data_IF_211947066894
#
_entry.id   IF_211947066894
#
_cell.length_a   1.000
_cell.length_b   1.000
_cell.length_c   1.000
_cell.angle_alpha   90.00
_cell.angle_beta   90.00
_cell.angle_gamma   90.00
#
_symmetry.space_group_name_H-M   'P 1'
#
loop_
_entity.id
_entity.type
_entity.pdbx_description
1 polymer ?
#
# COMPACT_ATOMS: atom_id res chain seq x y z
N UNK A 1 -14.66 11.42 -6.94
CA UNK A 1 -14.38 11.03 -8.53
C UNK A 1 -14.07 9.94 -8.60
N UNK A 2 -13.98 8.52 -9.17
CA UNK A 2 -13.57 7.14 -9.03
C UNK A 2 -12.18 7.32 -10.37
N UNK A 3 -10.64 7.00 -9.46
CA UNK A 3 -10.25 6.73 -10.88
C UNK A 3 -8.96 5.59 -10.56
N UNK A 4 -8.31 5.17 -11.64
CA UNK A 4 -7.05 4.45 -11.40
C UNK A 4 -7.61 2.87 -10.88
N UNK A 5 -8.54 1.95 -11.33
CA UNK A 5 -8.95 1.15 -11.06
C UNK A 5 -9.93 0.43 -12.41
N UNK A 6 -9.49 0.46 -13.38
CA UNK A 6 -10.26 0.52 -14.44
C UNK A 6 -10.00 -1.29 -14.94
N UNK A 7 -8.99 -1.54 -14.26
CA UNK A 7 -8.64 -3.06 -14.74
C UNK A 7 -9.35 -4.40 -13.84
N UNK A 8 -9.77 -3.79 -12.69
CA UNK A 8 -10.07 -4.43 -11.33
C UNK A 8 -11.78 -3.70 -11.99
N UNK A 9 -12.28 -3.13 -11.83
CA UNK A 9 -13.38 -2.32 -12.36
C UNK A 9 -14.25 -3.42 -13.75
N UNK A 10 -13.57 -3.39 -14.46
CA UNK A 10 -13.62 -4.26 -16.07
C UNK A 10 -13.54 -5.88 -15.42
N UNK A 11 -12.72 -6.13 -14.76
CA UNK A 11 -12.54 -7.71 -14.51
C UNK A 11 -14.23 -8.08 -13.48
N UNK A 12 -14.47 -7.61 -12.58
CA UNK A 12 -15.87 -7.30 -11.85
C UNK A 12 -17.13 -7.33 -12.81
N UNK A 13 -16.81 -6.36 -13.54
CA UNK A 13 -18.21 -6.22 -14.61
C UNK A 13 -17.94 -7.49 -15.35
N UNK A 14 -16.93 -7.51 -16.10
CA UNK A 14 -16.90 -8.70 -16.76
C UNK A 14 -17.94 -10.45 -16.27
N UNK A 15 -17.27 -10.52 -14.91
CA UNK A 15 -17.44 -11.70 -14.49
C UNK A 15 -19.12 -11.82 -13.63
N UNK A 16 -19.62 -10.22 -13.71
CA UNK A 16 -20.90 -10.11 -13.17
C UNK A 16 -22.03 -10.21 -14.52
N UNK A 17 -21.08 -9.97 -15.94
CA UNK A 17 -22.16 -9.99 -16.74
C UNK A 17 -22.36 -11.66 -17.36
N UNK A 18 -21.74 -12.31 -16.77
CA UNK A 18 -21.54 -14.46 -17.05
C UNK A 18 -22.44 -14.83 -16.67
N UNK A 19 -23.36 -14.24 -15.47
CA UNK A 19 -24.79 -14.67 -14.79
C UNK A 19 -24.43 -15.75 -14.09
N UNK A 20 -23.42 -16.11 -13.61
CA UNK A 20 -23.30 -17.49 -12.45
C UNK A 20 -23.28 -16.70 -11.12
N UNK A 21 -22.77 -18.03 -10.16
CA UNK A 21 -22.41 -17.22 -8.99
C UNK A 21 -21.17 -17.15 -8.99
N UNK A 22 -20.80 -15.82 -8.42
CA UNK A 22 -19.43 -15.43 -7.65
C UNK A 22 -19.50 -15.27 -6.57
N UNK A 23 -17.84 -15.49 -5.74
CA UNK A 23 -17.66 -14.92 -4.50
C UNK A 23 -16.24 -14.11 -4.49
N UNK A 24 -16.23 -12.54 -4.49
CA UNK A 24 -15.08 -12.19 -4.76
C UNK A 24 -14.77 -11.65 -3.37
N UNK A 25 -13.43 -11.74 -3.14
CA UNK A 25 -12.62 -11.69 -1.88
C UNK A 25 -11.94 -10.00 -2.21
N UNK A 26 -12.18 -8.90 -1.89
CA UNK A 26 -11.69 -7.91 -1.90
C UNK A 26 -10.77 -7.26 -0.66
N UNK A 27 -9.54 -6.89 -1.07
CA UNK A 27 -8.75 -7.02 0.49
C UNK A 27 -7.36 -5.86 0.28
N UNK A 28 -7.32 -5.07 1.10
CA UNK A 28 -5.68 -4.62 0.95
C UNK A 28 -5.85 -3.35 1.85
N UNK A 29 -4.90 -3.12 2.67
CA UNK A 29 -4.68 -1.82 3.73
C UNK A 29 -6.32 -0.70 3.68
N UNK A 30 -6.28 -0.22 4.43
CA UNK A 30 -6.85 1.19 5.17
C UNK A 30 -6.50 2.11 4.16
N UNK A 31 -8.05 2.82 3.60
CA UNK A 31 -7.32 3.93 2.63
C UNK A 31 -7.12 3.82 1.05
N UNK A 32 -7.09 2.26 0.68
CA UNK A 32 -6.48 2.22 -0.17
C UNK A 32 -7.86 2.31 -1.73
N UNK A 33 -8.96 2.85 -1.42
CA UNK A 33 -10.32 2.80 -2.04
C UNK A 33 -10.61 1.62 -2.30
N UNK A 34 -10.65 0.70 -1.34
CA UNK A 34 -11.56 -0.46 -1.64
C UNK A 34 -13.18 -0.70 -1.95
N UNK A 35 -13.44 0.22 -0.79
CA UNK A 35 -14.75 0.15 -0.74
C UNK A 35 -15.24 1.37 -1.78
N UNK A 36 -14.70 2.62 -2.39
CA UNK A 36 -15.06 3.03 -3.36
C UNK A 36 -14.91 2.48 -5.22
N UNK A 37 -14.14 1.29 -4.82
CA UNK A 37 -14.20 0.31 -6.05
C UNK A 37 -15.69 -0.31 -5.60
N UNK A 38 -15.91 -0.89 -5.18
CA UNK A 38 -17.47 -1.72 -4.73
C UNK A 38 -18.43 -0.86 -4.87
N UNK A 39 -18.21 0.60 -4.86
CA UNK A 39 -19.50 1.28 -4.86
C UNK A 39 -19.47 1.54 -6.57
N UNK A 40 -18.38 2.15 -7.20
CA UNK A 40 -18.22 2.29 -8.43
C UNK A 40 -19.24 0.86 -8.77
N UNK A 41 -18.34 -0.23 -9.01
CA UNK A 41 -18.96 -1.54 -9.17
C UNK A 41 -20.67 -1.92 -8.81
N UNK A 42 -21.13 -1.45 -8.05
CA UNK A 42 -22.43 -1.62 -7.82
C UNK A 42 -23.19 -0.43 -8.44
N UNK A 43 -22.82 0.32 -8.46
CA UNK A 43 -23.91 1.37 -9.39
C UNK A 43 -24.72 0.57 -10.65
N UNK A 44 -25.71 1.08 -10.52
CA UNK A 44 -27.06 0.74 -10.92
C UNK A 44 -27.14 -1.13 -11.09
N UNK A 45 -26.91 -1.45 -10.09
CA UNK A 45 -27.12 -2.66 -10.00
C UNK A 45 -27.60 -3.31 -8.81
N UNK A 46 -28.76 -3.85 -8.51
CA UNK A 46 -29.66 -4.50 -7.73
C UNK A 46 -28.63 -5.21 -6.78
N UNK A 47 -28.33 -4.17 -5.53
CA UNK A 47 -27.16 -4.62 -4.53
C UNK A 47 -27.61 -4.59 -3.14
N UNK A 48 -27.47 -5.68 -2.23
CA UNK A 48 -27.50 -5.69 -0.56
C UNK A 48 -26.03 -4.91 -0.22
N UNK A 49 -25.97 -3.98 -0.10
CA UNK A 49 -24.50 -3.20 0.81
C UNK A 49 -24.60 -3.17 2.25
N UNK A 50 -24.01 -4.26 2.91
CA UNK A 50 -23.63 -4.46 4.76
C UNK A 50 -22.74 -4.05 5.25
N UNK A 51 -22.42 -3.23 5.66
CA UNK A 51 -21.22 -2.98 6.25
C UNK A 51 -21.50 -3.32 7.93
N UNK A 52 -20.39 -4.26 7.94
CA UNK A 52 -20.36 -4.99 9.37
C UNK A 52 -19.70 -4.09 10.74
N UNK A 53 -20.09 -3.87 10.97
CA UNK A 53 -20.35 -2.41 13.02
C UNK A 53 -19.13 -3.78 13.34
N UNK A 54 -18.34 -3.44 14.20
CA UNK A 54 -17.11 -3.53 15.62
C UNK A 54 -18.33 -3.61 16.73
N UNK A 55 -19.01 -4.44 16.68
CA UNK A 55 -20.30 -3.99 17.74
C UNK A 55 -20.45 -6.18 17.92
N UNK A 56 -21.87 -6.10 18.44
CA UNK A 56 -22.45 -7.46 19.18
C UNK A 56 -22.94 -8.05 17.73
N UNK A 57 -23.04 -9.56 17.97
CA UNK A 57 -23.98 -10.32 17.05
C UNK A 57 -25.20 -9.68 16.66
N UNK A 58 -26.17 -9.31 17.64
CA UNK A 58 -27.39 -8.74 17.31
C UNK A 58 -27.44 -7.84 16.50
N UNK A 59 -26.32 -6.42 16.89
CA UNK A 59 -26.40 -5.21 16.55
C UNK A 59 -25.35 -5.72 14.85
N UNK A 60 -25.18 -6.52 14.59
CA UNK A 60 -24.33 -6.77 13.09
C UNK A 60 -25.80 -7.71 12.54
N UNK A 61 -26.67 -7.98 13.08
CA UNK A 61 -28.12 -8.50 12.47
C UNK A 61 -28.89 -7.71 12.25
N UNK A 62 -29.18 -6.70 12.93
CA UNK A 62 -30.15 -5.77 12.56
C UNK A 62 -29.47 -5.04 11.71
N UNK A 63 -28.24 -4.17 11.86
CA UNK A 63 -27.72 -3.75 10.76
C UNK A 63 -27.93 -4.62 8.88
N UNK A 64 -27.64 -5.52 9.15
CA UNK A 64 -27.66 -6.53 7.64
C UNK A 64 -28.90 -6.73 7.37
N UNK A 65 -29.94 -7.12 8.18
CA UNK A 65 -31.65 -6.99 8.44
C UNK A 65 -31.76 -5.42 7.62
N UNK A 66 -31.66 -4.47 8.27
CA UNK A 66 -31.76 -2.91 7.52
C UNK A 66 -31.37 -2.78 6.17
N UNK A 67 -30.25 -3.47 5.55
CA UNK A 67 -29.85 -3.75 4.73
C UNK A 67 -29.64 -3.89 3.73
N UNK A 68 -31.27 -5.48 3.91
CA UNK A 68 -32.08 -6.04 3.07
C UNK A 68 -33.42 -5.72 2.90
N UNK A 69 -33.73 -4.70 3.58
CA UNK A 69 -35.21 -4.17 3.48
C UNK A 69 -34.94 -2.42 2.67
N UNK A 70 -33.82 -2.05 2.45
CA UNK A 70 -33.24 -0.75 2.16
C UNK A 70 -33.69 -1.17 0.82
N UNK A 71 -32.83 -2.15 0.30
CA UNK A 71 -32.73 -2.71 -1.20
C UNK A 71 -34.33 -2.54 -1.92
N UNK A 72 -35.70 -2.89 -0.84
CA UNK A 72 -36.83 -2.71 -1.70
C UNK A 72 -37.92 -1.38 -1.47
N UNK A 73 -36.86 -0.64 -0.42
CA UNK A 73 -37.21 1.19 -0.58
C UNK A 73 -38.80 1.00 0.19
N UNK A 74 -39.01 0.49 0.95
CA UNK A 74 -39.98 -0.12 1.82
C UNK A 74 -40.21 0.50 3.73
N UNK A 75 -38.94 0.46 4.30
CA UNK A 75 -38.41 0.82 5.25
C UNK A 75 -37.29 1.57 5.74
N UNK A 76 -37.54 2.48 6.48
CA UNK A 76 -36.92 3.53 7.04
C UNK A 76 -36.52 3.04 8.37
N UNK A 77 -35.85 4.08 9.27
CA UNK A 77 -35.15 3.27 10.75
C UNK A 77 -35.86 2.61 11.55
N UNK A 78 -36.76 2.17 10.79
CA UNK A 78 -37.98 0.77 11.73
C UNK A 78 -38.41 -0.45 10.94
N UNK A 79 -36.89 -0.67 10.40
CA UNK A 79 -37.23 -1.80 9.79
C UNK A 79 -37.25 -3.63 10.58
N UNK A 80 -37.72 -4.53 9.84
CA UNK A 80 -38.23 -5.63 11.48
C UNK A 80 -36.93 -6.37 11.18
N UNK A 81 -36.32 -6.26 12.69
CA UNK A 81 -34.74 -7.38 12.60
C UNK A 81 -35.15 -8.59 11.61
N UNK A 82 -34.59 -9.64 11.53
CA UNK A 82 -34.43 -11.22 11.38
C UNK A 82 -34.20 -11.69 12.65
N UNK A 83 -34.67 -12.87 12.81
CA UNK A 83 -34.21 -14.14 13.85
C UNK A 83 -33.21 -14.17 14.16
N UNK A 84 -32.55 -14.53 13.01
CA UNK A 84 -31.24 -15.23 12.72
C UNK A 84 -30.56 -14.61 11.67
N UNK A 85 -29.47 -14.82 11.47
CA UNK A 85 -28.38 -14.48 10.43
C UNK A 85 -29.20 -15.64 8.97
N UNK A 86 -28.94 -17.01 9.38
CA UNK A 86 -29.96 -17.77 8.28
C UNK A 86 -30.97 -17.91 7.58
N UNK A 87 -32.19 -16.97 8.75
CA UNK A 87 -33.08 -16.28 8.36
C UNK A 87 -32.84 -15.08 7.29
N UNK A 88 -31.86 -14.31 7.19
CA UNK A 88 -31.34 -13.16 6.18
C UNK A 88 -30.95 -13.84 5.61
N UNK A 89 -29.68 -14.57 5.42
CA UNK A 89 -29.34 -15.28 4.41
C UNK A 89 -30.23 -16.23 3.29
N UNK A 90 -31.21 -16.51 4.04
CA UNK A 90 -32.45 -17.44 2.76
C UNK A 90 -33.00 -16.48 2.04
N UNK A 91 -33.46 -15.15 2.71
CA UNK A 91 -34.01 -14.24 1.82
C UNK A 91 -33.53 -13.67 0.99
N UNK A 92 -31.72 -13.33 1.39
CA UNK A 92 -31.36 -13.20 0.02
C UNK A 92 -30.78 -13.97 -0.85
N UNK A 93 -30.98 -15.07 -0.79
CA UNK A 93 -31.17 -16.64 -1.37
C UNK A 93 -32.36 -16.26 -2.58
N UNK A 94 -33.50 -16.25 -1.98
CA UNK A 94 -35.14 -16.26 -2.47
C UNK A 94 -34.66 -14.62 -3.42
N UNK A 95 -34.06 -13.75 -3.06
CA UNK A 95 -34.43 -12.48 -3.67
C UNK A 95 -33.43 -12.88 -4.84
N UNK A 96 -32.28 -13.82 -4.85
CA UNK A 96 -30.96 -13.87 -6.11
C UNK A 96 -31.75 -14.81 -6.42
N UNK A 97 -32.78 -15.50 -6.34
CA UNK A 97 -33.35 -16.63 -8.26
C UNK A 97 -34.08 -15.24 -8.84
N UNK A 98 -34.90 -14.27 -8.27
CA UNK A 98 -35.83 -13.64 -8.57
C UNK A 98 -34.79 -12.68 -9.99
N UNK A 99 -34.05 -12.16 -9.22
CA UNK A 99 -32.83 -11.26 -10.27
C UNK A 99 -31.18 -11.41 -9.81
N UNK A 100 -30.42 -11.20 -10.85
CA UNK A 100 -28.80 -11.15 -10.37
C UNK A 100 -28.78 -10.12 -9.29
N UNK A 101 -27.99 -10.62 -8.26
CA UNK A 101 -27.85 -10.10 -7.08
C UNK A 101 -26.43 -10.04 -6.94
N UNK A 102 -26.27 -8.12 -6.30
CA UNK A 102 -24.83 -8.54 -5.84
C UNK A 102 -25.09 -8.22 -3.81
N UNK A 103 -24.41 -9.09 -3.40
CA UNK A 103 -24.37 -9.30 -1.91
C UNK A 103 -23.19 -8.60 -1.53
N UNK A 104 -23.04 -7.65 -0.87
CA UNK A 104 -21.41 -6.97 0.36
C UNK A 104 -21.67 -7.20 0.67
N UNK A 105 -20.64 -7.85 1.99
CA UNK A 105 -20.24 -7.55 3.31
C UNK A 105 -18.94 -7.19 3.33
N UNK A 106 -19.16 -5.67 3.52
CA UNK A 106 -17.71 -5.14 3.85
C UNK A 106 -16.87 -5.07 5.07
N UNK A 107 -16.03 -4.97 5.83
CA UNK A 107 -15.69 -5.05 7.19
C UNK A 107 -15.94 -6.43 7.53
N UNK A 108 -15.33 -7.19 6.66
CA UNK A 108 -16.12 -8.70 7.07
C UNK A 108 -15.41 -9.28 8.57
N UNK A 109 -13.94 -8.17 8.64
CA UNK A 109 -13.65 -9.50 10.08
C UNK A 109 -14.68 -8.82 11.29
N UNK A 110 -14.93 -7.77 11.35
CA UNK A 110 -15.98 -7.35 12.31
C UNK A 110 -17.60 -8.45 12.92
N UNK A 111 -17.73 -8.39 11.59
CA UNK A 111 -18.81 -10.08 11.38
C UNK A 111 -18.17 -11.51 11.95
N UNK A 112 -17.27 -11.70 11.50
CA UNK A 112 -16.61 -12.53 12.16
C UNK A 112 -16.26 -13.01 12.94
N UNK A 113 -15.78 -11.99 14.17
CA UNK A 113 -15.47 -11.34 15.45
C UNK A 113 -16.85 -11.69 16.02
N UNK A 114 -17.90 -11.17 15.50
CA UNK A 114 -19.06 -10.97 16.24
C UNK A 114 -19.80 -12.21 16.23
N UNK A 115 -20.09 -12.65 14.77
CA UNK A 115 -20.29 -14.16 15.12
C UNK A 115 -19.83 -15.29 14.59
N UNK A 116 -18.75 -15.85 14.93
CA UNK A 116 -17.73 -16.78 14.92
C UNK A 116 -18.23 -17.69 14.10
N UNK A 117 -19.40 -18.18 14.03
CA UNK A 117 -20.29 -19.16 12.87
C UNK A 117 -20.40 -18.84 11.53
N UNK A 118 -20.16 -17.81 11.52
CA UNK A 118 -20.46 -16.86 9.65
C UNK A 118 -20.18 -16.83 8.95
N UNK A 119 -18.67 -17.53 8.81
CA UNK A 119 -17.87 -18.36 7.73
C UNK A 119 -18.56 -19.69 7.44
N UNK A 120 -18.87 -20.39 8.47
CA UNK A 120 -19.44 -21.76 8.30
C UNK A 120 -20.76 -21.66 7.65
N UNK A 121 -21.85 -20.79 8.31
CA UNK A 121 -23.25 -20.55 7.89
C UNK A 121 -23.06 -20.13 6.28
N UNK A 122 -22.05 -19.36 5.66
CA UNK A 122 -21.64 -18.58 4.46
C UNK A 122 -20.98 -19.76 3.53
N UNK A 123 -20.41 -20.69 4.14
CA UNK A 123 -19.83 -21.93 3.40
C UNK A 123 -20.74 -22.94 3.11
N UNK A 124 -22.10 -23.42 4.02
CA UNK A 124 -23.42 -23.77 4.21
C UNK A 124 -24.09 -24.01 2.88
N UNK A 125 -24.22 -21.98 2.72
CA UNK A 125 -25.41 -21.84 2.26
C UNK A 125 -24.25 -21.59 0.63
N UNK A 126 -23.20 -21.30 0.38
CA UNK A 126 -22.68 -21.59 -0.83
C UNK A 126 -22.79 -23.09 -1.32
N UNK A 127 -22.61 -23.94 -0.50
CA UNK A 127 -22.40 -25.20 -1.08
C UNK A 127 -23.79 -25.62 -1.63
N UNK A 128 -24.54 -25.68 -0.70
CA UNK A 128 -26.48 -25.82 -1.07
C UNK A 128 -27.29 -25.32 -1.71
N UNK A 129 -27.12 -24.12 -1.58
CA UNK A 129 -27.76 -22.89 -2.49
C UNK A 129 -27.05 -21.79 -3.50
N UNK A 130 -26.02 -21.49 -3.33
CA UNK A 130 -25.30 -20.29 -4.05
C UNK A 130 -24.82 -20.81 -5.33
N UNK A 131 -24.24 -21.57 -5.37
CA UNK A 131 -23.28 -22.40 -6.16
C UNK A 131 -23.78 -22.23 -7.73
N UNK A 132 -24.95 -23.09 -8.11
CA UNK A 132 -25.52 -23.09 -9.03
C UNK A 132 -26.18 -22.06 -9.37
N UNK A 133 -26.31 -20.70 -8.45
CA UNK A 133 -27.43 -19.79 -8.77
C UNK A 133 -26.40 -18.64 -9.19
N UNK A 134 -27.20 -17.23 -9.21
CA UNK A 134 -26.71 -15.94 -10.08
C UNK A 134 -26.29 -15.26 -8.71
N UNK A 135 -26.38 -15.44 -7.53
CA UNK A 135 -25.52 -14.36 -6.57
C UNK A 135 -23.97 -13.72 -6.73
N UNK A 136 -23.68 -12.49 -6.48
CA UNK A 136 -22.83 -12.14 -6.56
C UNK A 136 -22.01 -12.26 -5.28
N UNK A 137 -21.14 -12.86 -4.29
CA UNK A 137 -21.11 -12.83 -3.13
C UNK A 137 -19.59 -11.46 -3.11
N UNK A 138 -19.47 -10.63 -2.59
CA UNK A 138 -18.74 -9.52 -2.22
C UNK A 138 -17.45 -9.30 -0.64
N UNK A 139 -16.56 -10.36 -0.28
CA UNK A 139 -16.20 -10.10 1.05
C UNK A 139 -15.51 -8.84 1.16
N UNK A 140 -15.39 -7.90 1.86
CA UNK A 140 -14.54 -6.78 1.82
C UNK A 140 -13.68 -6.65 3.17
N UNK A 141 -12.43 -6.79 3.19
CA UNK A 141 -11.95 -6.26 4.39
C UNK A 141 -10.85 -5.56 4.65
N UNK A 142 -10.33 -4.47 5.33
CA UNK A 142 -8.88 -4.32 5.67
C UNK A 142 -8.11 -4.76 6.25
N UNK A 143 -8.23 -5.86 7.13
CA UNK A 143 -7.19 -6.75 7.78
C UNK A 143 -6.49 -7.33 6.66
N UNK A 144 -5.39 -7.33 6.25
CA UNK A 144 -4.82 -8.19 5.40
C UNK A 144 -4.33 -9.40 6.35
N UNK A 145 -3.63 -9.35 7.39
CA UNK A 145 -3.64 -11.25 7.68
C UNK A 145 -4.97 -11.71 7.84
N UNK A 146 -5.98 -11.35 8.61
CA UNK A 146 -7.26 -11.47 8.59
C UNK A 146 -7.51 -12.18 6.98
N UNK A 147 -7.70 -11.63 6.37
CA UNK A 147 -8.16 -11.91 5.53
C UNK A 147 -7.37 -13.18 4.56
N UNK A 148 -5.82 -13.18 4.80
CA UNK A 148 -4.90 -14.21 4.19
C UNK A 148 -5.18 -15.43 4.50
N UNK A 149 -5.48 -15.00 6.22
CA UNK A 149 -5.30 -16.46 6.83
C UNK A 149 -6.47 -17.42 7.29
N UNK A 150 -7.49 -16.27 7.56
CA UNK A 150 -9.02 -16.77 8.09
C UNK A 150 -9.77 -16.61 6.84
N UNK A 151 -9.88 -16.11 5.71
CA UNK A 151 -11.15 -16.11 4.46
C UNK A 151 -10.28 -16.98 3.40
N UNK A 152 -8.64 -16.65 2.89
CA UNK A 152 -8.01 -17.38 1.83
C UNK A 152 -7.72 -18.43 2.54
N UNK A 153 -7.16 -18.34 4.03
CA UNK A 153 -6.10 -19.90 4.13
C UNK A 153 -6.93 -21.03 4.27
N UNK A 154 -5.97 -22.47 4.04
CA UNK A 154 -6.84 -23.34 4.24
C UNK A 154 -7.91 -24.19 4.94
N UNK A 155 -7.03 -23.20 5.93
CA UNK A 155 -8.84 -23.72 7.41
C UNK A 155 -9.80 -23.66 7.02
N UNK A 156 -9.77 -22.18 6.43
CA UNK A 156 -10.86 -21.67 6.50
C UNK A 156 -12.06 -22.32 5.66
N UNK A 157 -13.27 -22.08 6.38
CA UNK A 157 -14.17 -22.81 5.79
C UNK A 157 -14.82 -22.11 4.36
N UNK A 158 -14.32 -21.22 4.13
CA UNK A 158 -14.28 -20.24 2.24
C UNK A 158 -13.20 -20.71 1.74
N UNK A 159 -12.08 -21.49 2.06
CA UNK A 159 -11.42 -22.14 1.42
C UNK A 159 -11.85 -22.95 -0.15
N UNK A 160 -11.36 -22.42 -1.32
CA UNK A 160 -12.02 -23.42 -2.50
C UNK A 160 -13.55 -23.08 -2.65
N UNK A 161 -14.26 -21.28 -2.07
CA UNK A 161 -15.58 -20.99 -2.65
C UNK A 161 -15.17 -20.06 -3.25
N UNK A 162 -13.74 -19.31 -3.38
CA UNK A 162 -13.70 -17.92 -3.81
C UNK A 162 -13.64 -18.19 -5.43
N UNK A 163 -14.66 -17.20 -6.23
CA UNK A 163 -14.45 -17.19 -7.75
C UNK A 163 -13.31 -16.47 -8.24
N UNK A 164 -12.51 -15.24 -7.19
CA UNK A 164 -11.63 -14.10 -7.82
C UNK A 164 -11.38 -13.27 -6.15
N UNK A 165 -10.11 -12.87 -6.86
CA UNK A 165 -9.40 -12.06 -5.34
C UNK A 165 -8.33 -11.06 -6.31
N UNK A 166 -9.09 -9.91 -5.19
CA UNK A 166 -8.71 -8.82 -5.66
C UNK A 166 -7.90 -8.21 -4.13
N UNK A 167 -6.35 -7.78 -4.21
CA UNK A 167 -5.42 -7.23 -3.76
C UNK A 167 -5.90 -5.98 -3.49
N UNK A 168 -6.07 -5.23 -2.80
CA UNK A 168 -5.93 -3.24 -3.85
C UNK A 168 -5.09 -3.41 -2.72
N UNK A 169 -4.06 -2.37 -3.82
CA UNK A 169 -3.02 -1.27 -3.22
C UNK A 169 -2.75 -0.37 -3.06
N UNK A 170 -1.64 0.51 -2.76
CA UNK A 170 -1.69 1.60 -3.23
C UNK A 170 -1.26 2.08 -4.37
N UNK A 171 -2.31 3.94 -4.74
CA UNK A 171 -2.13 3.92 -6.61
C UNK A 171 -0.10 4.32 -6.69
N UNK A 172 0.37 3.52 -8.00
CA UNK A 172 1.77 3.92 -8.25
C UNK A 172 1.61 5.52 -8.39
N UNK A 173 3.29 6.13 -8.53
CA UNK A 173 3.49 6.92 -8.42
C UNK A 173 2.82 8.16 -9.93
N UNK A 174 2.73 7.01 -11.01
CA UNK A 174 2.06 7.48 -12.16
C UNK A 174 0.72 7.73 -12.33
N UNK A 175 -0.20 6.93 -12.09
CA UNK A 175 -1.75 6.88 -11.48
C UNK A 175 -1.77 7.94 -10.42
N UNK A 176 -1.41 8.36 -9.60
CA UNK A 176 -1.43 9.39 -8.86
C UNK A 176 -1.75 10.81 -9.40
N UNK A 177 -1.05 10.88 -10.56
CA UNK A 177 -0.90 11.91 -11.78
C UNK A 177 -2.40 12.50 -12.12
N UNK A 178 -3.22 11.56 -12.21
CA UNK A 178 -4.95 11.78 -12.58
C UNK A 178 -5.71 12.71 -11.53
N UNK A 179 -5.01 12.92 -10.00
CA UNK A 179 -5.57 14.11 -9.23
C UNK A 179 -4.47 15.55 -9.49
N UNK A 180 -4.20 15.47 -10.16
CA UNK A 180 -2.75 16.82 -10.38
C UNK A 180 -2.49 17.18 -11.55
N UNK A 181 -3.02 16.35 -12.63
CA UNK A 181 -2.36 16.31 -13.96
C UNK A 181 -1.39 17.68 -14.49
N UNK A 182 -1.72 19.28 -14.36
CA UNK A 182 -1.59 20.43 -14.15
C UNK A 182 -0.39 20.42 -13.80
N UNK A 183 0.12 19.45 -12.69
CA UNK A 183 1.37 19.82 -11.96
C UNK A 183 2.72 19.07 -12.83
N UNK A 184 4.10 19.71 -12.29
CA UNK A 184 4.85 19.18 -12.79
C UNK A 184 5.79 17.81 -12.06
N UNK A 185 6.27 17.18 -12.93
CA UNK A 185 6.57 15.45 -12.34
C UNK A 185 7.63 15.66 -10.73
N UNK A 186 8.13 16.76 -10.44
CA UNK A 186 8.90 16.74 -9.12
C UNK A 186 7.67 16.99 -8.18
N UNK A 187 6.97 17.87 -8.68
CA UNK A 187 5.66 18.28 -7.72
C UNK A 187 4.87 16.52 -7.26
N UNK A 188 4.77 16.25 -8.83
CA UNK A 188 3.99 14.87 -8.78
C UNK A 188 4.78 13.72 -7.84
N UNK A 189 5.82 13.43 -7.55
CA UNK A 189 7.02 12.58 -7.20
C UNK A 189 6.95 13.18 -5.41
N UNK A 190 6.96 14.39 -5.33
CA UNK A 190 6.19 15.09 -3.46
C UNK A 190 4.82 14.46 -3.10
N UNK A 191 3.85 14.64 -3.99
CA UNK A 191 3.06 13.91 -3.53
C UNK A 191 3.08 12.72 -3.40
N UNK A 192 3.17 11.96 -4.33
CA UNK A 192 3.35 10.73 -3.96
C UNK A 192 4.19 10.59 -3.08
N UNK A 193 5.57 10.72 -2.47
CA UNK A 193 6.60 10.69 -1.47
C UNK A 193 6.47 10.90 -0.38
N UNK A 194 5.21 11.86 0.29
CA UNK A 194 4.27 12.07 1.30
C UNK A 194 2.96 11.50 1.72
N UNK A 195 2.00 10.82 0.37
CA UNK A 195 1.17 9.61 0.37
C UNK A 195 1.19 8.88 0.17
N UNK A 196 2.31 8.06 -0.33
CA UNK A 196 2.82 6.51 -0.71
C UNK A 196 1.57 6.06 -1.70
N UNK A 197 0.69 7.02 -2.61
CA UNK A 197 -0.61 6.72 -3.35
C UNK A 197 -1.55 6.53 -2.90
N UNK A 198 -1.61 6.28 -1.20
CA UNK A 198 -2.63 6.17 -0.81
C UNK A 198 -3.77 7.02 -1.33
N UNK A 199 -5.17 6.70 -1.91
CA UNK A 199 -5.84 7.65 -2.37
C UNK A 199 -6.62 9.02 -1.24
N UNK A 200 -6.95 7.99 0.08
CA UNK A 200 -7.59 9.40 0.75
C UNK A 200 -6.82 10.17 1.52
N UNK A 201 -5.12 9.93 1.32
CA UNK A 201 -4.53 10.78 1.80
C UNK A 201 -4.08 11.78 0.59
N UNK A 202 -4.28 11.61 -0.60
CA UNK A 202 -3.67 12.13 -1.84
C UNK A 202 -5.09 13.46 -1.74
N UNK A 203 -6.49 12.80 -1.23
CA UNK A 203 -7.65 13.77 -1.45
C UNK A 203 -7.57 14.68 -0.01
N UNK A 204 -7.36 14.01 0.81
CA UNK A 204 -6.71 14.53 2.25
C UNK A 204 -5.72 16.00 2.36
N UNK A 205 -4.80 15.61 1.61
CA UNK A 205 -3.99 16.56 1.04
C UNK A 205 -4.59 17.93 0.57
N UNK A 206 -5.15 17.46 -0.52
CA UNK A 206 -6.12 18.71 -1.32
C UNK A 206 -5.22 19.59 -2.29
N UNK A 207 -4.70 19.01 -2.82
CA UNK A 207 -3.63 20.10 -3.64
C UNK A 207 -3.81 20.51 -4.56
N UNK A 208 -3.89 21.89 -4.79
CA UNK A 208 -4.55 22.69 -5.51
C UNK A 208 -3.37 23.07 -7.14
N UNK A 209 -3.14 23.89 -6.78
CA UNK A 209 -1.98 24.31 -7.22
C UNK A 209 -0.42 24.04 -6.57
N UNK A 210 -0.61 24.48 -5.45
CA UNK A 210 0.77 24.42 -4.71
C UNK A 210 0.71 23.36 -3.90
N UNK A 211 1.88 22.61 -4.11
CA UNK A 211 1.68 21.41 -2.67
C UNK A 211 2.75 21.80 -1.41
N UNK A 212 3.37 22.93 -1.25
CA UNK A 212 3.74 23.44 -0.09
C UNK A 212 2.79 23.80 0.61
N UNK A 213 1.92 25.01 0.42
CA UNK A 213 0.77 25.50 0.48
C UNK A 213 -0.70 24.48 1.03
N UNK A 214 -0.69 23.33 0.56
CA UNK A 214 -1.47 22.17 0.61
C UNK A 214 -0.77 21.40 2.01
N UNK A 215 0.53 21.53 2.21
CA UNK A 215 0.92 20.63 3.42
C UNK A 215 0.89 21.15 4.85
N UNK A 216 1.11 22.71 4.54
CA UNK A 216 1.21 23.45 5.53
C UNK A 216 -0.21 23.35 6.14
N UNK A 217 -1.64 23.55 5.25
CA UNK A 217 -2.83 23.84 5.85
C UNK A 217 -3.19 22.24 6.61
N UNK A 218 -3.00 21.30 5.89
CA UNK A 218 -3.46 19.90 6.17
C UNK A 218 -2.74 19.17 7.13
N UNK A 219 -1.49 19.48 6.83
CA UNK A 219 -0.16 18.47 7.64
C UNK A 219 0.14 19.22 9.23
N UNK A 220 0.42 20.24 8.63
CA UNK A 220 1.67 20.99 9.34
C UNK A 220 0.65 22.10 10.25
N UNK A 221 -0.85 21.99 10.13
CA UNK A 221 -1.98 22.83 11.00
C UNK A 221 -2.77 21.90 12.04
N UNK A 222 -2.67 22.32 13.33
CA UNK A 222 -3.96 21.40 14.58
C UNK A 222 -4.95 21.16 13.86
N UNK A 223 -5.69 22.38 13.17
CA UNK A 223 -6.53 21.96 12.12
C UNK A 223 -6.77 21.05 10.88
N UNK A 224 -5.81 20.83 10.43
CA UNK A 224 -5.47 19.81 9.77
C UNK A 224 -5.57 18.06 9.39
N UNK A 225 -6.41 17.73 8.71
CA UNK A 225 -7.01 16.45 9.19
C UNK A 225 -5.90 15.48 8.83
N UNK A 226 -4.70 15.40 8.30
CA UNK A 226 -3.66 14.98 8.32
C UNK A 226 -2.66 14.85 9.68
N UNK A 227 -2.66 16.00 10.12
CA UNK A 227 -2.06 16.46 11.50
C UNK A 227 -1.65 15.10 12.44
N UNK A 228 -3.59 14.73 12.93
CA UNK A 228 -3.86 13.71 13.96
C UNK A 228 -3.70 12.47 13.10
N UNK A 229 -3.66 11.94 12.16
CA UNK A 229 -3.87 10.79 11.18
C UNK A 229 -3.23 9.55 11.80
N UNK A 230 -2.02 9.78 11.92
CA UNK A 230 -1.38 8.35 12.73
C UNK A 230 -1.78 8.30 13.45
N UNK A 231 -2.19 8.88 15.07
CA UNK A 231 -2.77 8.58 16.08
C UNK A 231 -4.08 8.11 16.52
N UNK A 232 -4.57 8.91 15.17
CA UNK A 232 -5.97 8.24 14.94
C UNK A 232 -5.62 6.58 14.08
N UNK A 233 -5.43 6.86 13.37
CA UNK A 233 -5.10 5.37 13.10
C UNK A 233 -4.83 4.13 14.17
N UNK A 234 -3.71 4.89 14.73
CA UNK A 234 -3.15 3.56 15.50
C UNK A 234 -4.42 3.35 16.66
N UNK A 235 -4.91 4.30 17.03
CA UNK A 235 -6.49 4.62 17.91
C UNK A 235 -7.35 3.31 17.18
N UNK A 236 -7.46 3.43 16.11
CA UNK A 236 -8.96 2.97 15.41
C UNK A 236 -8.54 1.00 15.46
N UNK A 237 -6.98 0.65 14.73
CA UNK A 237 -6.65 -0.34 14.97
C UNK A 237 -5.97 -1.07 16.36
N UNK A 238 -5.62 -0.22 16.80
CA UNK A 238 -4.62 -1.11 18.17
C UNK A 238 -4.89 -1.04 19.64
N UNK A 239 -4.82 -2.10 20.32
CA UNK A 239 -5.38 -1.85 21.52
C UNK A 239 -4.52 -0.79 22.53
N UNK A 240 -3.12 -0.74 22.24
CA UNK A 240 -2.11 -0.14 23.02
C UNK A 240 -1.72 0.61 22.04
N UNK A 241 -2.04 1.77 21.07
CA UNK A 241 -1.74 2.55 20.33
C UNK A 241 -0.38 3.28 20.71
N UNK A 242 -0.22 3.33 22.22
CA UNK A 242 0.99 4.35 22.33
C UNK A 242 2.32 3.02 22.77
N UNK A 243 2.64 2.06 22.72
CA UNK A 243 3.53 1.41 22.40
C UNK A 243 3.85 1.20 20.86
N UNK A 244 2.74 0.95 20.11
CA UNK A 244 2.98 0.98 18.66
C UNK A 244 3.90 2.30 17.67
N UNK A 245 3.53 3.72 18.40
CA UNK A 245 3.85 4.77 18.08
C UNK A 245 5.80 4.83 18.98
N UNK A 246 5.76 4.21 20.23
CA UNK A 246 6.92 4.32 20.44
C UNK A 246 7.91 3.11 19.45
N UNK A 247 7.34 2.24 18.72
CA UNK A 247 7.70 1.20 17.98
C UNK A 247 8.34 1.91 16.77
N UNK A 248 6.92 2.91 15.70
CA UNK A 248 7.38 3.18 14.91
C UNK A 248 8.03 4.51 15.30
N UNK A 249 8.32 5.01 16.30
CA UNK A 249 9.23 6.19 16.34
C UNK A 249 10.72 5.93 16.46
N UNK A 250 11.00 5.01 17.41
CA UNK A 250 12.50 4.17 17.22
C UNK A 250 12.90 3.36 15.97
N UNK A 251 11.99 3.15 14.57
CA UNK A 251 12.32 2.65 13.71
C UNK A 251 12.85 4.39 12.42
N UNK A 252 11.65 5.35 12.32
CA UNK A 252 11.85 6.43 12.13
C UNK A 252 13.14 7.36 12.22
N UNK A 253 13.79 6.70 13.77
CA UNK A 253 14.54 7.03 14.10
C UNK A 253 15.76 6.17 13.83
N UNK A 254 16.16 5.49 13.04
CA UNK A 254 17.01 4.65 12.62
C UNK A 254 17.29 3.56 13.04
N UNK A 255 16.58 3.36 14.04
CA UNK A 255 16.76 1.54 14.91
C UNK A 255 16.14 0.62 13.57
N UNK A 256 16.83 -0.02 13.02
CA UNK A 256 16.61 -1.18 12.03
C UNK A 256 16.73 -2.44 12.20
N UNK A 257 17.33 -3.17 12.86
CA UNK A 257 16.98 -4.54 13.38
C UNK A 257 16.29 -4.66 14.85
N UNK A 258 15.65 -5.87 15.19
CA UNK A 258 14.50 -6.08 16.17
C UNK A 258 15.16 -5.94 17.64
N UNK A 259 16.66 -5.99 17.85
CA UNK A 259 17.19 -6.06 18.94
C UNK A 259 17.43 -4.73 19.21
N UNK A 260 18.06 -3.46 18.47
CA UNK A 260 18.10 -2.35 18.54
C UNK A 260 16.60 -1.71 18.50
N UNK A 261 15.55 -1.95 18.06
CA UNK A 261 13.93 -1.86 18.25
C UNK A 261 13.79 -1.99 19.77
N UNK A 262 13.37 -2.94 19.93
CA UNK A 262 12.98 -3.57 21.24
C UNK A 262 14.36 -2.99 22.66
N UNK A 263 15.57 -2.60 22.57
CA UNK A 263 16.38 -1.87 23.44
C UNK A 263 16.26 -0.30 23.77
N UNK A 264 15.53 0.26 22.31
CA UNK A 264 15.29 1.51 22.43
C UNK A 264 14.05 1.56 22.58
N UNK A 265 12.78 1.05 22.70
CA UNK A 265 11.73 1.01 23.32
C UNK A 265 11.39 0.37 24.79
N UNK A 266 12.52 -0.14 25.10
CA UNK A 266 12.57 -1.10 26.66
C UNK A 266 11.46 -2.15 26.60
N UNK A 267 11.28 -2.84 25.64
CA UNK A 267 10.00 -4.09 25.35
C UNK A 267 11.33 -5.06 25.68
N UNK A 268 10.58 -6.35 26.18
CA UNK A 268 11.70 -8.07 25.64
C UNK A 268 11.35 -8.09 24.12
N UNK A 269 12.03 -8.85 23.67
CA UNK A 269 12.38 -9.04 22.24
C UNK A 269 11.57 -9.84 21.77
N UNK A 270 10.90 -10.77 22.71
CA UNK A 270 9.84 -12.13 22.17
C UNK A 270 8.38 -10.97 22.22
N UNK A 271 8.26 -10.26 23.12
CA UNK A 271 6.77 -8.80 22.71
C UNK A 271 7.28 -7.86 21.89
N UNK A 272 8.49 -7.55 22.00
CA UNK A 272 8.52 -6.20 20.78
C UNK A 272 8.13 -7.12 19.23
N UNK A 273 8.99 -8.32 18.85
CA UNK A 273 8.42 -9.30 17.75
C UNK A 273 6.88 -9.35 17.31
N UNK A 274 5.71 -9.43 18.77
CA UNK A 274 4.19 -9.48 17.90
C UNK A 274 3.80 -8.15 17.59
N UNK A 275 4.19 -7.16 18.59
CA UNK A 275 3.87 -5.75 17.45
C UNK A 275 4.50 -5.42 16.75
N UNK A 276 5.90 -5.98 16.45
CA UNK A 276 6.77 -5.75 14.93
C UNK A 276 5.56 -6.05 14.20
N UNK A 277 5.08 -7.58 13.72
CA UNK A 277 4.14 -8.65 13.10
C UNK A 277 3.46 -7.59 13.09
N UNK A 278 2.34 -7.06 13.85
CA UNK A 278 0.97 -6.25 13.78
C UNK A 278 1.22 -5.11 12.90
N UNK A 279 2.51 -4.43 12.73
CA UNK A 279 3.14 -3.08 12.37
C UNK A 279 3.63 -3.45 10.77
N UNK A 280 3.65 -4.79 10.35
CA UNK A 280 4.46 -5.28 9.01
C UNK A 280 2.99 -5.51 8.41
N UNK A 281 1.82 -6.29 9.20
CA UNK A 281 0.72 -6.59 8.90
C UNK A 281 -0.35 -5.32 8.83
N UNK A 282 -0.22 -4.29 9.18
CA UNK A 282 -0.51 -3.10 8.98
C UNK A 282 -0.08 -2.18 7.43
N UNK A 283 1.10 -2.75 7.02
CA UNK A 283 1.59 -1.92 6.10
C UNK A 283 2.69 -0.86 6.70
N UNK A 284 2.78 -0.65 7.75
CA UNK A 284 2.98 0.83 8.25
C UNK A 284 4.85 0.67 8.90
N UNK A 285 5.45 -0.73 8.54
CA UNK A 285 6.43 -0.84 8.71
C UNK A 285 6.65 -2.40 7.41
N UNK A 286 7.74 -2.55 6.79
CA UNK A 286 8.15 -3.34 6.37
C UNK A 286 9.39 -4.06 6.21
N UNK A 287 9.50 -5.20 5.99
CA UNK A 287 10.70 -6.01 6.48
C UNK A 287 11.43 -5.68 4.97
N UNK A 288 12.67 -5.55 4.67
CA UNK A 288 13.41 -5.35 3.57
C UNK A 288 14.56 -6.67 3.92
N UNK A 289 15.17 -7.53 2.58
CA UNK A 289 16.15 -8.24 2.56
C UNK A 289 17.16 -8.01 1.31
N UNK A 290 18.17 -8.05 1.31
CA UNK A 290 19.10 -7.90 0.04
C UNK A 290 18.43 -8.83 -0.67
N UNK A 291 18.32 -8.88 -1.84
CA UNK A 291 17.70 -9.18 -2.94
C UNK A 291 18.07 -10.59 -3.70
N UNK A 292 17.95 -11.72 -3.34
CA UNK A 292 18.70 -12.59 -3.68
C UNK A 292 19.29 -13.45 -2.14
N UNK A 293 19.33 -12.79 -1.38
CA UNK A 293 19.67 -13.39 0.06
C UNK A 293 18.38 -14.15 0.81
N UNK A 294 18.27 -14.80 1.72
CA UNK A 294 17.32 -15.39 2.21
C UNK A 294 16.90 -14.48 3.53
N UNK A 295 15.82 -14.63 4.28
CA UNK A 295 15.71 -13.95 5.89
C UNK A 295 16.74 -14.00 6.86
N UNK A 296 17.30 -13.21 7.73
CA UNK A 296 18.57 -13.85 8.60
C UNK A 296 19.08 -12.73 9.32
N UNK A 297 20.13 -12.35 9.27
CA UNK A 297 20.85 -11.13 10.28
C UNK A 297 21.01 -10.15 9.35
N UNK A 298 20.83 -10.05 8.21
CA UNK A 298 20.71 -9.22 7.28
C UNK A 298 19.08 -8.23 7.45
N UNK A 299 18.42 -9.07 8.06
CA UNK A 299 16.98 -8.60 7.63
C UNK A 299 17.03 -7.28 8.86
N UNK A 300 16.35 -5.80 7.70
CA UNK A 300 16.23 -4.92 8.35
C UNK A 300 14.57 -4.33 8.54
N UNK A 301 13.85 -3.68 9.37
CA UNK A 301 12.90 -2.89 9.29
C UNK A 301 13.06 -1.08 8.80
N UNK A 302 11.90 -1.11 8.27
CA UNK A 302 11.88 0.23 7.67
C UNK A 302 10.13 0.88 7.68
N UNK A 303 10.36 2.22 7.68
CA UNK A 303 8.49 2.38 7.32
C UNK A 303 8.44 2.37 6.24
N UNK A 304 7.52 1.45 5.64
CA UNK A 304 7.24 0.96 4.39
C UNK A 304 6.03 2.15 4.13
N UNK A 305 4.97 2.90 4.90
CA UNK A 305 4.31 3.85 4.76
C UNK A 305 4.98 5.05 4.21
N UNK A 306 5.04 5.77 3.03
CA UNK A 306 5.52 7.24 3.04
C UNK A 306 4.75 8.06 3.83
N UNK A 307 3.38 8.07 4.05
CA UNK A 307 2.96 9.13 5.01
C UNK A 307 3.19 9.02 6.14
N UNK A 308 3.54 8.21 6.79
CA UNK A 308 3.57 7.93 8.21
C UNK A 308 5.48 8.13 8.42
N UNK A 309 6.24 7.71 7.33
CA UNK A 309 7.44 8.34 7.64
C UNK A 309 7.69 9.82 6.77
N UNK A 310 6.74 10.56 6.40
CA UNK A 310 6.73 12.05 5.99
C UNK A 310 6.71 12.49 7.43
N UNK A 311 5.24 11.97 8.17
CA UNK A 311 4.81 12.49 9.18
C UNK A 311 6.19 12.44 10.63
N UNK A 312 6.66 10.92 10.78
CA UNK A 312 7.32 11.40 11.90
C UNK A 312 8.80 11.84 11.33
N UNK A 313 9.06 12.20 10.29
CA UNK A 313 10.48 12.74 10.01
C UNK A 313 10.03 14.16 10.53
N UNK A 314 8.97 14.58 10.53
CA UNK A 314 8.41 16.15 9.91
C UNK A 314 8.03 16.75 11.32
N UNK A 315 6.70 16.07 11.69
CA UNK A 315 5.42 16.69 12.36
C UNK A 315 6.47 16.68 14.21
N UNK A 316 6.95 15.45 14.66
CA UNK A 316 6.98 15.59 15.95
C UNK A 316 8.38 16.68 16.45
N UNK A 317 8.60 16.48 15.80
CA UNK A 317 10.23 17.89 15.89
C UNK A 317 9.81 19.28 15.65
N UNK A 318 8.78 19.76 14.94
CA UNK A 318 8.13 21.19 14.41
C UNK A 318 6.88 21.29 15.23
N UNK A 319 6.62 20.17 16.47
CA UNK A 319 5.16 20.06 17.39
C UNK A 319 4.87 21.89 17.83
N UNK A 320 5.77 22.02 18.59
CA UNK A 320 6.13 23.82 19.03
C UNK A 320 5.36 24.98 18.19
N UNK A 321 6.48 24.73 16.92
CA UNK A 321 6.06 25.71 15.80
C UNK A 321 4.58 25.73 15.62
N UNK A 322 4.36 24.15 14.97
CA UNK A 322 2.93 23.81 14.74
C UNK A 322 1.60 24.69 15.78
N UNK A 323 1.93 24.59 17.00
CA UNK A 323 0.82 24.63 17.68
C UNK A 323 0.50 25.44 18.16
N UNK A 324 1.67 26.14 17.60
CA UNK A 324 2.00 28.32 17.84
C UNK A 324 1.72 28.78 16.37
N UNK A 325 1.23 28.13 15.41
CA UNK A 325 0.96 28.84 14.59
C UNK A 325 2.12 29.35 13.43
N UNK A 326 3.37 28.70 13.54
CA UNK A 326 4.90 29.55 13.54
C UNK A 326 5.39 28.98 12.46
N UNK A 327 5.09 27.47 11.88
CA UNK A 327 5.72 26.86 11.22
C UNK A 327 5.49 27.26 10.10
N UNK A 328 4.69 27.90 9.12
CA UNK A 328 5.05 28.84 8.08
C UNK A 328 6.36 29.81 7.68
N UNK A 329 6.67 30.10 8.98
CA UNK A 329 8.31 31.19 8.88
C UNK A 329 9.64 30.19 8.86
N UNK A 330 9.05 28.89 9.74
CA UNK A 330 10.31 28.28 9.38
C UNK A 330 10.41 27.20 8.30
N UNK A 331 9.07 26.60 7.76
CA UNK A 331 9.02 26.09 6.83
C UNK A 331 9.99 25.44 5.66
N UNK A 332 10.80 26.63 5.33
CA UNK A 332 11.75 26.27 4.25
C UNK A 332 13.33 26.08 4.48
N UNK A 333 13.13 26.12 6.09
CA UNK A 333 14.49 25.77 6.71
C UNK A 333 14.23 24.60 7.55
N UNK A 334 13.16 24.31 8.06
CA UNK A 334 13.05 22.97 8.75
C UNK A 334 12.46 22.08 8.06
N UNK A 335 12.11 22.32 7.10
CA UNK A 335 11.33 20.96 6.25
C UNK A 335 11.67 21.03 4.92
N UNK A 336 11.30 21.96 4.01
CA UNK A 336 11.95 21.89 2.87
C UNK A 336 13.48 21.63 2.30
N UNK A 337 14.03 22.16 3.16
CA UNK A 337 15.39 21.92 2.87
C UNK A 337 15.95 20.60 2.73
N UNK A 338 15.32 19.54 3.42
CA UNK A 338 15.27 18.26 3.46
C UNK A 338 14.60 17.52 2.73
N UNK A 339 13.77 18.18 1.28
CA UNK A 339 13.33 17.14 0.70
C UNK A 339 13.73 16.64 -0.19
N UNK A 340 14.89 17.26 -0.73
CA UNK A 340 15.82 16.23 -1.54
C UNK A 340 16.30 14.58 -1.26
N UNK A 341 17.09 14.79 0.68
CA UNK A 341 16.94 13.69 1.41
C UNK A 341 16.06 12.66 1.83
N UNK A 342 14.83 13.33 2.14
CA UNK A 342 14.06 12.50 1.99
C UNK A 342 12.93 11.94 1.02
N UNK A 343 13.40 12.50 -0.25
CA UNK A 343 12.28 11.74 -1.62
C UNK A 343 13.38 10.44 -2.11
N UNK A 344 15.08 10.51 -1.76
CA UNK A 344 16.18 9.35 -1.88
C UNK A 344 15.03 8.35 -2.00
N UNK A 345 14.71 7.64 -1.30
CA UNK A 345 13.92 6.64 -0.73
C UNK A 345 12.63 6.02 -1.45
N UNK A 346 11.85 7.21 -1.45
CA UNK A 346 10.56 7.60 -2.08
C UNK A 346 11.04 7.40 -3.73
N UNK A 347 12.04 8.03 -4.72
CA UNK A 347 12.50 7.98 -5.75
C UNK A 347 12.90 6.73 -6.16
N UNK A 348 13.59 5.83 -5.01
CA UNK A 348 14.25 4.50 -5.52
C UNK A 348 12.90 3.54 -5.60
N UNK A 349 12.18 3.18 -5.04
CA UNK A 349 10.63 2.76 -5.21
C UNK A 349 9.94 3.39 -6.18
N UNK A 350 10.15 4.36 -6.58
CA UNK A 350 9.42 4.95 -8.27
C UNK A 350 10.30 4.30 -9.01
N UNK A 351 11.78 4.34 -8.99
CA UNK A 351 12.49 3.64 -9.89
C UNK A 351 12.67 1.91 -10.12
N UNK A 352 12.47 1.45 -8.78
CA UNK A 352 11.95 0.17 -9.26
C UNK A 352 10.82 -0.06 -9.61
N UNK A 353 9.31 0.26 -9.21
CA UNK A 353 8.11 0.49 -10.46
C UNK A 353 8.24 0.48 -11.47
N UNK A 354 8.89 1.68 -12.09
CA UNK A 354 9.01 1.84 -13.30
C UNK A 354 9.62 0.31 -13.85
N UNK A 355 10.44 -0.25 -13.30
CA UNK A 355 11.64 -1.26 -14.09
C UNK A 355 10.67 -2.79 -14.42
N UNK A 356 9.70 -2.56 -12.98
CA UNK A 356 8.47 -3.66 -12.72
C UNK A 356 7.42 -3.49 -13.38
N UNK A 357 7.21 -2.00 -14.15
CA UNK A 357 5.72 -2.08 -14.77
C UNK A 357 5.87 -1.64 -15.61
N UNK A 358 6.61 -0.20 -16.05
CA UNK A 358 6.29 0.49 -17.05
C UNK A 358 7.92 0.79 -18.17
N UNK A 359 8.78 0.29 -17.70
CA UNK A 359 9.84 -0.15 -18.98
C UNK A 359 9.81 -1.15 -20.08
N UNK A 360 9.25 -1.07 -21.40
CA UNK A 360 8.67 -1.84 -21.95
C UNK A 360 9.94 -2.65 -22.61
N UNK A 361 11.43 -1.65 -22.71
CA UNK A 361 12.89 -2.05 -23.59
C UNK A 361 13.79 -2.16 -22.35
N UNK A 362 13.38 -3.50 -21.74
CA UNK A 362 14.39 -4.04 -20.74
C UNK A 362 15.24 -4.89 -21.47
N UNK A 363 16.78 -5.17 -21.07
CA UNK A 363 17.90 -5.74 -21.99
C UNK A 363 17.66 -7.44 -21.73
N UNK A 364 16.74 -7.47 -20.07
CA UNK A 364 16.95 -8.73 -19.30
C UNK A 364 15.30 -8.87 -19.24
N UNK A 365 14.46 -10.24 -18.92
CA UNK A 365 12.90 -10.25 -18.43
C UNK A 365 13.25 -10.62 -16.90
N UNK A 366 12.42 -9.22 -16.21
CA UNK A 366 12.85 -9.54 -14.72
C UNK A 366 11.65 -9.86 -13.99
N UNK A 367 12.11 -10.97 -12.87
CA UNK A 367 11.72 -11.56 -12.05
C UNK A 367 10.73 -10.96 -10.86
N UNK A 368 12.22 -9.94 -10.27
CA UNK A 368 12.50 -9.28 -9.32
C UNK A 368 12.75 -7.69 -9.09
N UNK A 369 13.13 -6.86 -8.60
CA UNK A 369 13.46 -5.75 -8.42
C UNK A 369 13.86 -5.12 -6.85
N UNK A 370 15.17 -5.00 -6.59
CA UNK A 370 14.94 -4.91 -5.33
C UNK A 370 16.21 -4.14 -4.87
N UNK A 371 16.78 -3.97 -3.40
CA UNK A 371 17.73 -3.53 -3.19
C UNK A 371 19.10 -4.38 -2.76
N UNK A 372 19.89 -4.54 -2.70
CA UNK A 372 21.44 -5.08 -2.29
C UNK A 372 22.26 -4.59 -1.47
N UNK A 373 22.50 -4.95 -0.54
CA UNK A 373 23.75 -4.34 1.00
C UNK A 373 24.65 -5.52 0.90
N UNK A 374 25.79 -5.75 1.26
CA UNK A 374 26.88 -6.07 1.55
C UNK A 374 27.65 -5.50 1.97
N UNK A 375 29.24 -6.31 2.47
CA UNK A 375 30.55 -5.74 2.79
C UNK A 375 31.34 -5.92 1.91
N UNK A 376 32.31 -5.09 1.57
CA UNK A 376 33.09 -5.39 0.36
C UNK A 376 34.26 -5.65 1.12
N UNK A 377 35.02 -7.02 1.01
CA UNK A 377 35.78 -7.73 1.41
C UNK A 377 37.36 -7.23 1.52
N UNK A 378 37.46 -6.29 0.54
CA UNK A 378 38.96 -5.63 0.64
C UNK A 378 38.83 -4.18 1.19
N UNK A 379 37.79 -3.64 1.56
CA UNK A 379 37.76 -2.21 2.27
C UNK A 379 37.37 -2.07 3.10
N UNK A 380 36.49 -3.39 3.45
CA UNK A 380 35.58 -3.79 4.94
C UNK A 380 34.60 -2.68 5.46
N UNK A 381 34.49 -1.77 4.31
CA UNK A 381 33.30 -0.67 3.99
C UNK A 381 31.85 -1.57 3.64
N UNK A 382 30.44 -1.33 4.55
CA UNK A 382 29.05 -1.24 3.72
C UNK A 382 29.52 -0.88 2.51
N UNK A 383 28.62 -1.59 1.34
CA UNK A 383 27.94 -0.80 0.63
C UNK A 383 26.45 -1.28 0.25
N UNK A 384 25.73 -0.52 -0.28
CA UNK A 384 24.58 -0.71 -0.93
C UNK A 384 24.08 -0.28 -2.58
N UNK A 385 23.23 -1.00 -3.36
CA UNK A 385 22.78 -0.74 -4.21
C UNK A 385 21.31 -0.94 -4.33
N UNK A 386 21.44 0.39 -4.79
CA UNK A 386 19.96 1.02 -5.29
C UNK A 386 18.66 -0.02 -5.57
N UNK A 387 19.53 -0.62 -6.77
CA UNK A 387 18.71 -1.19 -7.36
C UNK A 387 19.86 -2.53 -8.38
N UNK A 388 18.72 -3.47 -7.61
CA UNK A 388 19.30 -4.75 -8.65
C UNK A 388 17.86 -5.58 -9.33
N UNK A 389 18.25 -5.79 -10.60
CA UNK A 389 17.09 -6.68 -11.52
C UNK A 389 17.45 -8.14 -11.52
N UNK A 390 16.71 -8.76 -10.88
CA UNK A 390 16.76 -10.45 -11.25
C UNK A 390 16.19 -10.86 -12.47
N UNK A 391 17.23 -11.66 -12.98
CA UNK A 391 16.41 -12.19 -14.53
C UNK A 391 15.13 -13.30 -14.23
N UNK A 392 14.90 -13.93 -15.01
CA UNK A 392 13.56 -14.98 -14.89
C UNK A 392 14.93 -16.28 -15.13
N UNK A 393 15.58 -16.26 -16.38
CA UNK A 393 16.57 -16.92 -16.27
C UNK A 393 17.90 -16.23 -16.77
N UNK A 394 18.91 -17.20 -16.49
CA UNK A 394 20.20 -16.78 -16.59
C UNK A 394 21.09 -15.90 -15.45
N UNK A 395 21.80 -15.18 -15.96
CA UNK A 395 22.96 -14.63 -14.87
C UNK A 395 23.31 -13.04 -15.32
N UNK A 396 22.34 -12.46 -16.13
CA UNK A 396 22.72 -11.04 -16.44
C UNK A 396 21.63 -10.59 -15.34
N UNK A 397 22.41 -9.43 -15.14
CA UNK A 397 21.45 -8.45 -14.15
C UNK A 397 21.36 -7.19 -14.33
N UNK A 398 20.19 -6.47 -13.74
CA UNK A 398 20.48 -4.88 -14.31
C UNK A 398 20.71 -4.41 -12.47
N UNK A 399 21.55 -3.48 -12.35
CA UNK A 399 22.03 -2.68 -11.50
C UNK A 399 22.24 -1.15 -11.26
N UNK A 400 21.59 -0.70 -10.61
CA UNK A 400 20.85 0.79 -10.74
C UNK A 400 21.58 1.63 -9.38
N UNK A 401 21.76 2.88 -9.82
CA UNK A 401 21.72 4.04 -8.57
C UNK A 401 20.94 5.43 -8.91
N UNK A 402 20.13 5.41 -8.01
CA UNK A 402 19.08 6.80 -7.99
C UNK A 402 19.77 7.85 -7.30
N UNK A 403 19.67 8.69 -7.63
CA UNK A 403 19.98 10.40 -7.07
C UNK A 403 18.73 10.90 -7.41
N UNK A 404 18.12 11.82 -6.25
CA UNK A 404 17.01 12.43 -6.03
C UNK A 404 17.52 14.12 -5.77
N UNK A 405 18.91 14.78 -6.45
CA UNK A 405 19.30 16.02 -6.15
C UNK A 405 19.08 16.51 -6.98
N UNK A 406 19.68 17.75 -7.06
CA UNK A 406 19.52 18.89 -8.50
C UNK A 406 20.90 18.80 -9.04
N UNK A 407 21.47 18.61 -8.66
CA UNK A 407 22.99 18.95 -9.35
C UNK A 407 22.97 17.62 -10.25
N UNK A 408 23.66 17.85 -11.66
CA UNK A 408 23.55 16.74 -12.57
C UNK A 408 24.46 15.40 -12.00
N UNK A 409 24.33 14.65 -12.14
CA UNK A 409 25.54 12.97 -11.96
C UNK A 409 26.39 12.83 -12.82
N UNK A 410 27.44 12.75 -12.10
CA UNK A 410 29.16 13.12 -13.08
C UNK A 410 29.04 10.99 -13.64
N UNK A 411 30.12 11.05 -13.76
CA UNK A 411 30.81 9.59 -14.62
C UNK A 411 31.15 8.70 -13.58
N UNK A 412 31.78 9.52 -12.36
CA UNK A 412 31.99 8.63 -10.96
C UNK A 412 31.03 7.63 -10.67
N UNK A 413 30.00 8.53 -10.67
CA UNK A 413 28.55 7.31 -10.01
C UNK A 413 28.64 6.25 -11.14
N UNK A 414 28.98 5.82 -12.47
CA UNK A 414 28.77 4.63 -12.76
C UNK A 414 30.30 4.26 -12.81
N UNK A 415 31.42 4.84 -12.41
CA UNK A 415 32.26 4.04 -12.39
C UNK A 415 32.14 2.72 -10.40
N UNK A 416 31.27 3.89 -10.05
CA UNK A 416 31.21 3.60 -8.29
C UNK A 416 30.25 2.49 -8.85
N UNK A 417 29.22 2.43 -9.56
CA UNK A 417 28.00 1.21 -9.59
C UNK A 417 28.82 0.07 -10.23
N UNK A 418 29.86 0.38 -11.34
CA UNK A 418 30.62 -0.94 -11.80
C UNK A 418 31.43 -1.33 -11.28
N UNK A 419 32.15 -0.69 -10.03
CA UNK A 419 33.01 -1.35 -8.58
C UNK A 419 31.91 -2.08 -7.67
N UNK A 420 30.38 -1.45 -7.01
CA UNK A 420 29.36 -2.34 -6.44
C UNK A 420 29.05 -3.21 -7.38
N UNK A 421 28.62 -3.11 -7.99
CA UNK A 421 28.71 -4.89 -9.06
C UNK A 421 29.30 -5.99 -9.07
N UNK A 422 31.03 -5.38 -8.70
CA UNK A 422 31.79 -6.31 -9.21
C UNK A 422 31.80 -7.20 -7.67
N UNK A 423 31.57 -6.43 -6.42
CA UNK A 423 31.35 -7.12 -4.93
C UNK A 423 30.06 -7.58 -5.38
N UNK A 424 29.09 -7.53 -5.21
CA UNK A 424 27.93 -8.51 -5.50
C UNK A 424 28.08 -9.31 -6.21
N UNK A 425 29.02 -9.18 -7.55
CA UNK A 425 29.39 -10.97 -7.76
C UNK A 425 28.64 -12.17 -8.46
N UNK A 426 27.53 -11.94 -8.49
CA UNK A 426 26.54 -12.68 -9.07
C UNK A 426 26.03 -12.57 -10.38
N UNK A 427 26.31 -11.90 -10.94
CA UNK A 427 25.90 -12.10 -12.78
C UNK A 427 27.45 -12.15 -13.40
N UNK A 428 26.95 -12.83 -14.56
CA UNK A 428 28.35 -12.60 -15.93
C UNK A 428 28.08 -11.45 -16.58
N UNK A 429 27.26 -10.72 -16.73
CA UNK A 429 26.68 -9.28 -17.18
C UNK A 429 25.88 -8.75 -16.71
N UNK A 430 25.93 -6.93 -16.58
CA UNK A 430 25.44 -6.28 -15.68
C UNK A 430 25.07 -5.06 -16.96
N UNK A 431 24.06 -5.04 -16.95
CA UNK A 431 23.51 -3.76 -17.19
C UNK A 431 22.82 -2.58 -16.45
N UNK A 432 23.42 -1.28 -16.74
CA UNK A 432 23.34 0.20 -15.51
C UNK A 432 22.75 0.98 -16.14
N UNK A 433 22.06 1.32 -14.83
CA UNK A 433 20.56 2.08 -15.02
C UNK A 433 21.08 3.47 -13.74
N UNK A 434 21.04 4.33 -14.24
CA UNK A 434 21.49 5.83 -13.48
C UNK A 434 20.59 6.79 -13.78
N UNK A 435 19.22 6.59 -12.65
CA UNK A 435 17.90 7.34 -12.57
C UNK A 435 18.98 8.64 -11.76
N UNK A 436 18.16 9.98 -12.67
CA UNK A 436 18.88 11.40 -11.65
C UNK A 436 17.59 12.25 -12.15
N UNK A 437 17.52 13.03 -10.82
CA UNK A 437 16.47 14.00 -10.94
C UNK A 437 17.07 15.39 -11.68
N UNK A 438 18.08 15.44 -11.30
CA UNK A 438 19.41 16.65 -11.82
C UNK A 438 19.77 16.27 -13.26
N UNK A 439 19.14 15.30 -13.72
CA UNK A 439 19.72 14.86 -15.40
C UNK A 439 21.40 14.65 -14.98
N UNK A 440 22.29 14.56 -16.30
CA UNK A 440 23.57 14.46 -16.38
C UNK A 440 24.79 15.02 -16.90
N UNK A 441 25.64 15.30 -16.78
CA UNK A 441 26.67 15.23 -17.34
C UNK A 441 27.13 15.20 -18.44
N UNK A 442 27.82 15.86 -19.12
CA UNK A 442 28.27 15.79 -21.30
C UNK A 442 29.31 14.57 -20.90
N UNK A 443 30.14 14.11 -19.87
CA UNK A 443 30.67 13.33 -19.52
C UNK A 443 29.97 12.18 -19.36
N UNK A 444 28.91 12.02 -18.76
CA UNK A 444 28.61 10.61 -18.68
C UNK A 444 27.95 10.79 -19.75
N UNK A 445 27.08 11.56 -20.30
CA UNK A 445 26.44 11.28 -21.13
C UNK A 445 26.88 10.75 -22.72
N UNK A 446 28.12 11.41 -23.03
CA UNK A 446 29.20 10.56 -24.18
C UNK A 446 29.84 9.58 -23.69
N UNK A 447 29.74 8.79 -22.77
CA UNK A 447 30.72 7.81 -22.42
C UNK A 447 29.44 6.52 -22.53
N UNK A 448 27.97 6.44 -22.47
CA UNK A 448 26.89 6.00 -22.45
C UNK A 448 26.93 5.27 -24.02
N UNK A 449 27.60 5.35 -24.75
CA UNK A 449 27.71 5.05 -26.16
C UNK A 449 28.00 2.86 -25.88
N UNK A 450 28.17 3.04 -24.79
CA UNK A 450 28.12 1.60 -24.28
C UNK A 450 27.07 1.05 -24.18
N UNK A 451 26.51 -0.07 -24.90
CA UNK A 451 24.88 -0.77 -25.09
C UNK A 451 24.46 -0.89 -23.63
N UNK A 452 25.19 -1.12 -23.07
CA UNK A 452 24.48 -1.86 -21.56
C UNK A 452 24.80 -0.53 -20.54
N UNK A 453 24.12 0.50 -20.85
CA UNK A 453 24.62 1.71 -20.07
C UNK A 453 23.24 2.79 -20.27
N UNK A 454 22.38 2.64 -19.47
CA UNK A 454 20.98 3.43 -19.36
C UNK A 454 21.03 4.60 -18.49
N UNK A 455 20.66 6.16 -18.84
CA UNK A 455 20.46 7.09 -18.20
C UNK A 455 18.93 7.74 -18.28
N UNK A 456 18.71 7.57 -16.92
CA UNK A 456 17.11 8.40 -16.96
C UNK A 456 17.09 9.13 -16.18
N UNK A 457 16.25 10.33 -16.26
CA UNK A 457 15.36 11.32 -15.69
C UNK A 457 14.11 10.87 -14.93
N UNK A 458 13.80 11.99 -13.92
CA UNK A 458 12.53 12.27 -13.34
C UNK A 458 11.28 11.97 -13.82
N UNK A 459 11.81 12.66 -15.26
CA UNK A 459 10.55 12.66 -16.71
C UNK A 459 10.50 11.52 -17.20
N UNK A 460 11.52 10.89 -17.47
CA UNK A 460 11.35 10.17 -18.18
C UNK A 460 10.55 8.41 -17.54
N UNK A 461 11.09 8.39 -16.66
CA UNK A 461 9.89 7.68 -15.47
C UNK A 461 8.66 7.65 -15.89
N UNK A 462 7.96 9.53 -16.00
CA UNK A 462 6.43 9.76 -16.17
C UNK A 462 6.10 9.01 -17.55
N UNK A 463 7.04 9.46 -18.42
CA UNK A 463 6.83 8.77 -19.71
C UNK A 463 6.06 7.59 -20.33
#
# INVERSE_FOLDING_TARGET
>A
MFYCREKELSDLNRRYSEGKFECAIVYGRRRVGKTALINEFCKNKPTIFFSALNATSGENLEALSGAIYEKDHKYGASAPVYKSFDDALSDITRMAEEERLIFVIDEYLYLAKAEQSISSRLQHIIDHHWQNGKLFLILCGSSMSFMENQVLGYESPLYGRRTAQYKIEALTYREITVFNPQLPCEKQALIYGVTGGIPHYINKLNVKDDVDAALLENLFSTSGYLFEEPENLLKQELREPAVYNSIISAVAGGATHSNEISTKVGLESGICSKYLKVLLDLGILKKEIPITEKPGKKTIYSIGDNYFRFWYRFVPKNMSAIATGRIDKIYDVAIKRYYSEYMGLAFEQMCRDYLLRYADDLPIVLSDVGQWWGTDAKTKKEIQIDIVGTPVEGNEYIIGSCKYKSEKTGIDELELLKRYASVFGKGERYHYYIFSKGGFTDGLTKQVREDNVRLLTLEDIYK
#
